data_IF_505514837780
#
_entry.id   IF_505514837780
#
_cell.length_a   1.000
_cell.length_b   1.000
_cell.length_c   1.000
_cell.angle_alpha   90.00
_cell.angle_beta   90.00
_cell.angle_gamma   90.00
#
_symmetry.space_group_name_H-M   'P 1'
#
loop_
_entity.id
_entity.type
_entity.pdbx_description
1 polymer ?
#
# COMPACT_ATOMS: atom_id res chain seq x y z
N UNK A 1 -17.29 -12.37 -9.61
CA UNK A 1 -17.60 -10.96 -8.44
C UNK A 1 -16.80 -10.04 -9.00
N UNK A 2 -16.99 -8.86 -8.22
CA UNK A 2 -15.97 -7.57 -7.76
C UNK A 2 -15.60 -7.95 -6.40
N UNK A 3 -14.40 -7.95 -6.48
CA UNK A 3 -13.46 -8.00 -4.83
C UNK A 3 -12.82 -6.23 -4.38
N UNK A 4 -12.54 -6.05 -3.58
CA UNK A 4 -11.96 -5.40 -3.01
C UNK A 4 -10.40 -5.56 -2.79
N UNK A 5 -9.31 -5.11 -3.56
CA UNK A 5 -8.31 -5.69 -3.61
C UNK A 5 -7.17 -4.79 -2.36
N UNK A 6 -7.31 -3.18 -2.12
CA UNK A 6 -6.91 -2.28 -1.18
C UNK A 6 -7.66 -1.44 -1.10
N UNK A 7 -7.41 -0.60 0.12
CA UNK A 7 -8.30 0.54 0.73
C UNK A 7 -7.22 1.56 0.87
N UNK A 8 -7.55 2.98 0.65
CA UNK A 8 -6.71 3.94 1.17
C UNK A 8 -7.85 5.59 1.22
N UNK A 9 -7.61 6.45 2.56
CA UNK A 9 -8.15 7.50 2.73
C UNK A 9 -7.78 8.23 1.78
N UNK A 10 -8.68 9.41 1.12
CA UNK A 10 -7.71 10.46 0.34
C UNK A 10 -7.91 11.48 1.26
N UNK A 11 -6.55 12.61 1.68
CA UNK A 11 -6.29 13.62 3.15
C UNK A 11 -7.40 14.52 2.52
N UNK A 12 -7.96 14.72 0.61
CA UNK A 12 -8.29 15.88 0.95
C UNK A 12 -9.66 16.06 1.00
N UNK A 13 -10.45 14.95 0.98
CA UNK A 13 -11.59 14.63 0.65
C UNK A 13 -12.16 13.85 2.28
N UNK A 14 -11.91 13.40 2.64
CA UNK A 14 -11.18 12.00 3.68
C UNK A 14 -12.02 10.80 3.05
N UNK A 15 -12.66 10.76 2.00
CA UNK A 15 -13.38 9.52 1.50
C UNK A 15 -12.31 8.47 1.35
N UNK A 16 -12.88 7.22 1.48
CA UNK A 16 -12.52 6.06 1.82
C UNK A 16 -12.52 5.70 0.30
N UNK A 17 -11.18 5.07 -0.39
CA UNK A 17 -11.35 4.55 -1.97
C UNK A 17 -10.88 3.50 -1.79
N UNK A 18 -10.80 2.36 -2.91
CA UNK A 18 -10.67 1.16 -2.84
C UNK A 18 -10.54 0.62 -4.24
N UNK A 19 -9.52 -0.72 -4.84
CA UNK A 19 -9.13 -0.51 -5.66
C UNK A 19 -10.32 -2.22 -5.79
N UNK A 20 -11.15 -2.11 -6.94
CA UNK A 20 -11.25 -3.52 -7.68
C UNK A 20 -10.14 -3.69 -8.60
N UNK A 21 -10.76 -5.53 -8.16
CA UNK A 21 -10.35 -6.71 -9.43
C UNK A 21 -10.56 -6.23 -10.51
N UNK A 22 -11.56 -5.87 -11.26
CA UNK A 22 -11.64 -5.61 -12.29
C UNK A 22 -11.58 -4.32 -12.84
N UNK A 23 -10.55 -4.11 -12.50
CA UNK A 23 -9.45 -2.03 -12.60
C UNK A 23 -10.51 -1.25 -12.71
N UNK A 24 -11.31 -1.18 -11.68
CA UNK A 24 -11.93 0.13 -11.33
C UNK A 24 -11.57 0.50 -9.59
N UNK A 25 -11.86 1.67 -9.56
CA UNK A 25 -11.63 2.70 -8.57
C UNK A 25 -13.19 2.84 -8.02
N UNK A 26 -13.29 2.40 -6.38
CA UNK A 26 -14.72 3.10 -5.71
C UNK A 26 -14.11 4.12 -4.88
N UNK A 27 -15.07 4.72 -4.15
CA UNK A 27 -15.34 5.29 -3.26
C UNK A 27 -16.56 4.62 -2.12
N UNK A 28 -15.77 3.83 -0.98
CA UNK A 28 -16.68 3.05 -0.14
C UNK A 28 -17.09 4.29 0.76
N UNK A 29 -18.79 4.20 1.17
CA UNK A 29 -19.14 4.71 2.62
C UNK A 29 -18.89 3.79 3.54
N UNK A 30 -18.25 4.22 4.78
CA UNK A 30 -17.97 3.93 5.73
C UNK A 30 -18.71 2.85 6.78
N UNK A 31 -19.92 3.58 6.81
CA UNK A 31 -21.56 3.26 7.38
C UNK A 31 -22.02 2.36 7.17
N UNK A 32 -22.40 1.92 5.49
CA UNK A 32 -23.29 1.43 4.67
C UNK A 32 -22.33 0.20 3.90
N UNK A 33 -21.26 0.15 3.81
CA UNK A 33 -20.17 -0.13 3.08
C UNK A 33 -20.60 -0.60 1.29
N UNK A 34 -21.44 0.61 1.13
CA UNK A 34 -21.77 0.89 0.18
C UNK A 34 -20.66 1.21 -1.17
N UNK A 35 -20.49 1.00 -2.33
CA UNK A 35 -19.39 1.14 -2.91
C UNK A 35 -19.70 1.81 -4.31
N UNK A 36 -19.42 3.20 -4.65
CA UNK A 36 -19.79 3.70 -6.11
C UNK A 36 -18.71 3.96 -6.79
N UNK A 37 -18.83 3.41 -7.88
CA UNK A 37 -17.60 3.60 -8.73
C UNK A 37 -17.39 5.01 -9.53
N UNK A 38 -16.01 5.32 -9.04
CA UNK A 38 -14.64 6.22 -9.70
C UNK A 38 -14.69 6.06 -11.43
N UNK A 39 -15.65 6.59 -12.34
CA UNK A 39 -15.42 6.64 -13.72
C UNK A 39 -16.71 6.24 -14.40
N UNK A 40 -16.23 5.91 -15.67
CA UNK A 40 -17.18 4.52 -16.22
C UNK A 40 -16.41 3.15 -16.74
N UNK A 41 -15.41 3.29 -16.66
CA UNK A 41 -14.62 2.13 -17.86
C UNK A 41 -13.65 1.70 -16.56
N UNK A 42 -12.81 0.76 -16.74
CA UNK A 42 -11.81 0.06 -16.32
C UNK A 42 -10.74 0.42 -16.88
N UNK A 43 -9.73 0.96 -16.13
CA UNK A 43 -8.62 1.80 -16.38
C UNK A 43 -7.83 0.19 -17.04
N UNK A 44 -6.53 0.61 -17.70
CA UNK A 44 -5.70 0.11 -18.37
C UNK A 44 -4.24 0.12 -18.11
N UNK A 45 -3.41 -0.29 -18.29
CA UNK A 45 -3.41 -1.63 -17.97
C UNK A 45 -3.79 -2.07 -16.88
N UNK A 46 -4.18 -3.80 -17.12
CA UNK A 46 -4.58 -4.77 -16.74
C UNK A 46 -3.96 -4.78 -14.82
N UNK A 47 -4.41 -5.17 -14.05
CA UNK A 47 -3.59 -5.45 -12.56
C UNK A 47 -2.87 -6.74 -12.97
N UNK A 48 -1.68 -6.58 -12.51
CA UNK A 48 -0.87 -7.81 -12.51
C UNK A 48 -0.28 -8.29 -11.19
N UNK A 49 -0.50 -9.57 -11.40
CA UNK A 49 -0.29 -10.07 -9.57
C UNK A 49 -1.23 -10.46 -8.73
N UNK A 50 -1.47 -10.77 -7.55
CA UNK A 50 -2.71 -10.95 -6.88
C UNK A 50 -2.74 -10.83 -5.67
N UNK A 51 -1.51 -10.11 -4.58
CA UNK A 51 -1.65 -8.96 -4.15
C UNK A 51 -1.21 -7.34 -3.94
N UNK A 52 -1.63 -6.15 -3.83
CA UNK A 52 -1.51 -4.97 -4.29
C UNK A 52 -1.49 -4.07 -2.81
N UNK A 53 -0.36 -3.46 -2.72
CA UNK A 53 -0.17 -2.22 -2.15
C UNK A 53 -0.68 -0.72 -2.78
N UNK A 54 -1.69 -0.14 -2.05
CA UNK A 54 -2.88 0.86 -2.73
C UNK A 54 -2.77 2.24 -1.42
N UNK A 55 -2.35 3.17 -2.00
CA UNK A 55 -2.49 4.52 -1.02
C UNK A 55 -1.97 5.87 -1.70
N UNK A 56 -2.56 6.60 -1.22
CA UNK A 56 -2.87 8.23 -1.78
C UNK A 56 -1.54 9.08 -1.73
N UNK A 57 -0.72 9.39 -2.71
CA UNK A 57 0.41 10.56 -2.37
C UNK A 57 -0.51 11.74 -2.14
N UNK A 58 -0.14 12.08 -0.88
CA UNK A 58 -0.74 13.44 -0.38
C UNK A 58 -0.57 14.92 -0.81
N UNK A 59 0.66 14.49 -1.69
CA UNK A 59 1.36 15.76 -2.67
C UNK A 59 0.67 16.25 -3.57
N UNK A 60 0.75 14.84 -4.88
CA UNK A 60 0.39 14.65 -5.53
C UNK A 60 -0.93 14.42 -6.12
N UNK A 61 -2.36 14.34 -5.07
CA UNK A 61 -3.48 14.11 -5.06
C UNK A 61 -3.33 12.95 -6.12
N UNK A 62 -2.88 11.55 -5.94
CA UNK A 62 -2.77 10.36 -6.73
C UNK A 62 -3.18 9.25 -6.28
N UNK A 63 -3.70 7.90 -6.78
CA UNK A 63 -3.48 6.85 -6.06
C UNK A 63 -2.16 5.94 -6.35
N UNK A 64 -1.50 5.42 -5.74
CA UNK A 64 -0.51 4.86 -6.10
C UNK A 64 -0.88 3.11 -6.02
N UNK A 65 -0.40 2.09 -7.13
CA UNK A 65 -0.78 0.69 -6.70
C UNK A 65 0.63 0.20 -7.16
N UNK A 66 0.98 -1.17 -6.36
CA UNK A 66 2.06 -1.98 -6.51
C UNK A 66 1.17 -2.96 -7.05
N UNK A 67 2.31 -3.93 -7.58
CA UNK A 67 1.40 -5.46 -7.50
C UNK A 67 2.64 -6.23 -6.60
N UNK A 68 2.16 -7.30 -6.75
CA UNK A 68 3.16 -8.25 -6.23
C UNK A 68 4.12 -8.87 -7.35
N UNK A 69 3.99 -8.23 -8.61
CA UNK A 69 5.16 -8.74 -9.74
C UNK A 69 5.57 -7.63 -10.29
N UNK A 70 6.15 -6.84 -9.44
CA UNK A 70 6.34 -5.36 -9.79
C UNK A 70 5.81 -3.97 -10.69
N UNK A 71 4.32 -4.04 -10.71
CA UNK A 71 3.68 -3.23 -11.80
C UNK A 71 3.90 -1.89 -10.52
N UNK A 72 3.79 -0.93 -11.35
CA UNK A 72 4.02 0.83 -10.66
C UNK A 72 2.98 1.41 -11.17
N UNK A 73 1.69 1.61 -10.98
CA UNK A 73 0.85 2.48 -11.52
C UNK A 73 0.51 3.82 -10.54
N UNK A 74 0.47 4.50 -11.14
CA UNK A 74 -0.73 6.08 -10.75
C UNK A 74 -1.47 5.89 -11.23
N UNK A 75 -2.99 6.37 -10.34
CA UNK A 75 -4.09 6.33 -11.09
C UNK A 75 -4.83 7.92 -10.51
N UNK A 76 -5.66 8.13 -11.75
CA UNK A 76 -6.60 9.44 -11.25
C UNK A 76 -7.72 8.88 -10.54
N UNK A 77 -7.44 9.11 -9.05
CA UNK A 77 -8.85 8.89 -8.71
C UNK A 77 -10.39 9.77 -8.48
N UNK A 78 -10.54 11.07 -9.79
CA UNK A 78 -11.46 11.78 -9.87
C UNK A 78 -12.21 10.81 -10.96
N UNK A 79 -11.34 10.45 -12.29
CA UNK A 79 -11.27 10.12 -13.53
C UNK A 79 -11.61 8.15 -13.29
N UNK A 80 -11.25 7.54 -12.34
CA UNK A 80 -10.82 6.15 -12.23
C UNK A 80 -9.78 5.46 -12.99
N UNK A 81 -9.20 6.36 -13.68
CA UNK A 81 -8.20 6.18 -14.95
C UNK A 81 -6.76 6.17 -14.85
N UNK A 82 -5.51 5.40 -15.82
CA UNK A 82 -4.53 5.41 -15.39
C UNK A 82 -3.95 6.90 -15.38
N UNK A 83 -3.34 7.38 -14.61
CA UNK A 83 -2.08 8.51 -14.41
C UNK A 83 -0.71 8.54 -15.48
N UNK A 84 -0.35 7.28 -14.99
CA UNK A 84 1.19 6.73 -15.53
C UNK A 84 1.10 5.46 -15.50
N UNK A 85 1.83 4.45 -16.64
CA UNK A 85 2.41 3.36 -15.94
C UNK A 85 4.60 3.96 -15.54
N UNK A 86 4.71 3.92 -14.09
CA UNK A 86 5.94 4.17 -14.15
C UNK A 86 6.79 2.72 -13.97
N UNK A 87 8.07 2.99 -13.60
CA UNK A 87 9.00 2.23 -13.93
C UNK A 87 9.04 0.69 -13.19
N UNK A 88 9.09 -0.25 -13.67
CA UNK A 88 9.05 -1.86 -12.73
C UNK A 88 9.65 -1.75 -11.56
N UNK A 89 9.31 -2.35 -10.33
CA UNK A 89 9.66 -2.18 -9.33
C UNK A 89 11.17 -3.08 -9.36
N UNK A 90 11.96 -2.71 -8.50
CA UNK A 90 13.32 -3.40 -8.48
C UNK A 90 14.47 -2.62 -7.54
N UNK A 91 15.16 -3.87 -6.79
CA UNK A 91 16.04 -3.04 -5.85
C UNK A 91 16.94 -2.48 -6.75
N UNK A 92 17.38 -0.87 -6.08
CA UNK A 92 18.40 0.06 -6.25
C UNK A 92 19.81 0.16 -7.01
N UNK A 93 20.43 0.27 -7.59
CA UNK A 93 21.80 0.09 -7.93
C UNK A 93 22.86 0.42 -6.07
N UNK A 94 23.69 0.09 -5.60
CA UNK A 94 24.14 -0.48 -4.38
C UNK A 94 23.45 -0.96 -3.06
N UNK A 95 21.92 -1.23 -3.56
CA UNK A 95 21.31 -2.16 -2.45
C UNK A 95 21.75 -3.42 -2.01
N UNK A 96 21.79 -4.19 -1.09
CA UNK A 96 22.13 -5.02 -0.50
C UNK A 96 21.57 -6.21 -1.39
N UNK A 97 20.30 -6.07 -1.82
CA UNK A 97 19.20 -7.07 -2.76
C UNK A 97 19.06 -6.59 -3.84
N UNK A 98 19.93 -5.66 -4.70
CA UNK A 98 19.98 -5.39 -6.30
C UNK A 98 20.06 -7.05 -7.02
N UNK A 99 19.29 -7.00 -8.26
CA UNK A 99 19.38 -8.13 -8.76
C UNK A 99 18.41 -9.54 -8.21
N UNK A 100 17.57 -9.19 -6.57
CA UNK A 100 16.37 -10.15 -6.67
C UNK A 100 15.21 -9.66 -6.86
N UNK A 101 14.67 -10.34 -6.90
CA UNK A 101 12.61 -10.29 -7.04
C UNK A 101 12.45 -9.54 -6.32
N UNK A 102 12.02 -8.46 -5.91
CA UNK A 102 11.17 -7.64 -4.72
C UNK A 102 9.76 -7.97 -4.83
N UNK A 103 9.01 -8.55 -3.63
CA UNK A 103 7.49 -8.82 -3.46
C UNK A 103 6.79 -7.63 -2.62
N UNK A 104 6.29 -6.47 -3.53
CA UNK A 104 5.68 -5.84 -2.68
C UNK A 104 4.03 -6.07 -2.03
N UNK A 105 3.80 -5.93 -0.86
CA UNK A 105 2.59 -6.49 -0.03
C UNK A 105 1.67 -5.32 0.02
N UNK A 106 2.59 -4.46 0.70
CA UNK A 106 1.88 -3.30 0.74
C UNK A 106 2.85 -1.82 0.57
N UNK A 107 2.04 -1.03 0.57
CA UNK A 107 2.57 0.75 0.58
C UNK A 107 1.84 1.47 1.43
N UNK A 108 2.70 2.65 1.56
CA UNK A 108 2.13 3.68 2.45
C UNK A 108 3.07 4.83 1.96
N UNK A 109 2.54 5.93 2.05
CA UNK A 109 3.11 7.82 2.21
C UNK A 109 2.98 8.34 3.55
N UNK A 110 4.38 8.78 3.74
CA UNK A 110 3.72 9.79 5.13
C UNK A 110 3.02 11.12 5.07
N UNK A 111 3.13 11.81 6.14
CA UNK A 111 2.08 13.34 5.79
C UNK A 111 0.99 13.52 4.94
N UNK A 112 -0.15 12.25 5.37
CA UNK A 112 -1.18 12.23 4.71
C UNK A 112 -2.10 13.11 5.01
N UNK A 113 -2.26 14.35 4.82
CA UNK A 113 -2.72 15.12 5.21
C UNK A 113 -3.12 16.35 4.07
N UNK A 114 -3.86 17.01 4.12
CA UNK A 114 -4.43 17.89 3.17
C UNK A 114 -3.26 19.23 3.11
N UNK A 115 -3.37 19.07 1.87
CA UNK A 115 -2.34 20.34 1.64
C UNK A 115 -0.76 20.51 1.51
N UNK A 116 0.14 18.22 1.79
CA UNK A 116 1.07 18.20 2.07
C UNK A 116 2.38 18.78 1.07
N UNK A 117 3.29 19.08 1.55
CA UNK A 117 4.19 19.81 0.60
C UNK A 117 5.33 18.84 0.99
N UNK A 118 5.71 17.95 1.02
CA UNK A 118 6.52 16.63 1.23
C UNK A 118 6.11 15.49 1.78
N UNK A 119 6.30 14.16 1.14
CA UNK A 119 5.94 13.04 1.30
C UNK A 119 7.52 11.81 1.08
N UNK A 120 7.19 10.88 1.52
CA UNK A 120 8.34 9.71 1.36
C UNK A 120 7.47 8.82 1.57
N UNK A 121 7.67 7.53 0.55
CA UNK A 121 6.96 6.47 -0.29
C UNK A 121 7.83 5.24 0.64
N UNK A 122 6.60 4.40 1.41
CA UNK A 122 7.51 3.08 2.40
C UNK A 122 6.50 2.23 1.44
N UNK A 123 7.11 0.80 1.64
CA UNK A 123 6.22 -0.55 1.44
C UNK A 123 6.92 -1.30 2.11
N UNK A 124 6.43 -2.95 2.32
CA UNK A 124 6.57 -4.12 3.01
C UNK A 124 6.95 -4.80 1.95
N UNK A 125 8.50 -5.32 1.86
CA UNK A 125 8.90 -6.92 0.80
C UNK A 125 8.35 -7.78 1.92
N UNK A 126 7.56 -8.67 1.37
CA UNK A 126 6.83 -10.32 2.41
C UNK A 126 7.90 -11.25 2.32
N UNK A 127 8.74 -11.20 1.23
CA UNK A 127 9.53 -12.24 0.64
C UNK A 127 10.79 -12.29 1.49
N UNK A 128 11.25 -11.18 1.71
CA UNK A 128 12.46 -10.84 2.54
C UNK A 128 12.17 -10.48 4.02
N UNK A 129 10.90 -10.13 4.87
CA UNK A 129 10.48 -9.78 5.79
C UNK A 129 11.02 -8.01 5.99
N UNK A 130 11.30 -7.88 5.17
CA UNK A 130 11.67 -6.14 5.10
C UNK A 130 11.08 -4.85 5.22
N UNK A 131 11.12 -3.84 5.70
CA UNK A 131 10.89 -2.20 5.44
C UNK A 131 11.69 -1.95 4.47
N UNK A 132 11.15 -1.35 3.09
CA UNK A 132 11.76 -0.54 2.36
C UNK A 132 11.58 0.77 2.12
N UNK A 133 12.06 1.86 1.36
CA UNK A 133 11.71 3.21 0.84
C UNK A 133 11.86 3.37 -1.15
N UNK A 134 11.26 4.47 -0.97
CA UNK A 134 11.11 4.39 -3.09
C UNK A 134 11.81 6.04 -3.15
N UNK A 135 12.55 6.26 -2.71
CA UNK A 135 13.02 8.24 -2.86
C UNK A 135 12.55 8.67 -3.79
N UNK A 136 12.38 7.91 -4.91
CA UNK A 136 11.56 8.83 -6.05
C UNK A 136 10.48 7.55 -6.60
N UNK A 137 9.49 7.48 -6.23
CA UNK A 137 8.09 6.43 -6.36
C UNK A 137 8.11 6.36 -8.04
N UNK A 138 8.37 7.07 -9.11
CA UNK A 138 7.82 7.10 -10.50
C UNK A 138 9.12 5.99 -10.99
N UNK A 139 10.56 5.98 -10.76
CA UNK A 139 11.62 5.16 -11.24
C UNK A 139 11.77 3.86 -10.33
N UNK A 140 10.62 3.51 -9.70
CA UNK A 140 10.79 2.05 -9.13
C UNK A 140 12.02 1.43 -8.29
N UNK A 141 12.55 2.21 -7.87
CA UNK A 141 13.53 1.77 -7.06
C UNK A 141 13.59 1.72 -5.73
N UNK A 142 13.95 0.44 -5.32
CA UNK A 142 13.38 0.03 -3.40
C UNK A 142 15.13 0.49 -3.05
N UNK A 143 15.19 0.95 -1.97
CA UNK A 143 16.24 0.92 -0.91
C UNK A 143 15.72 0.06 0.62
N UNK A 144 16.24 -0.64 0.66
CA UNK A 144 16.25 -1.28 1.87
C UNK A 144 16.56 -0.80 3.08
N UNK A 145 15.78 -0.55 4.31
CA UNK A 145 15.91 -0.15 5.43
C UNK A 145 15.90 -0.91 6.68
N UNK A 146 15.44 -2.02 6.25
CA UNK A 146 15.68 -3.07 7.97
C UNK A 146 14.87 -4.30 7.83
N UNK A 147 15.03 -5.16 8.35
CA UNK A 147 13.98 -6.38 8.99
C UNK A 147 12.98 -5.77 9.81
N UNK A 148 12.14 -6.25 9.49
CA UNK A 148 10.56 -6.33 9.95
C UNK A 148 10.99 -6.67 11.58
N UNK A 149 11.66 -7.96 11.48
CA UNK A 149 11.38 -9.30 12.82
C UNK A 149 10.50 -9.62 12.81
N UNK A 150 9.08 -9.97 11.88
CA UNK A 150 7.98 -10.73 11.76
C UNK A 150 8.42 -11.25 10.43
N UNK A 151 7.81 -12.52 9.93
CA UNK A 151 7.63 -13.18 8.82
C UNK A 151 5.96 -12.95 8.68
N UNK A 152 5.68 -12.65 7.18
CA UNK A 152 4.31 -12.56 6.98
C UNK A 152 3.97 -13.09 5.77
N UNK A 153 3.10 -13.20 5.40
CA UNK A 153 2.25 -13.19 4.11
C UNK A 153 2.10 -12.22 3.19
N UNK A 154 1.81 -12.27 2.14
CA UNK A 154 1.54 -10.98 1.12
C UNK A 154 0.41 -10.54 1.69
N UNK A 155 -0.73 -11.10 2.93
CA UNK A 155 -1.33 -10.57 3.53
C UNK A 155 -1.59 -9.73 4.42
N UNK A 156 -1.12 -8.06 3.77
CA UNK A 156 -0.22 -7.07 5.09
C UNK A 156 -0.87 -5.57 4.50
N UNK A 157 -1.47 -5.10 4.95
CA UNK A 157 -2.17 -3.67 5.46
C UNK A 157 -0.79 -2.84 5.52
N UNK A 158 -0.72 -1.57 4.70
CA UNK A 158 0.38 -1.03 5.36
C UNK A 158 -0.24 0.29 5.38
N UNK A 159 -0.23 1.33 6.23
CA UNK A 159 -0.55 2.70 6.21
C UNK A 159 0.19 3.84 7.24
N UNK A 160 0.62 5.31 7.08
CA UNK A 160 1.26 6.27 8.15
C UNK A 160 0.41 7.26 8.53
N UNK A 161 -0.27 7.26 9.83
CA UNK A 161 -0.79 8.42 10.12
C UNK A 161 -0.30 9.60 9.58
N UNK A 162 -1.35 10.23 9.09
CA UNK A 162 -0.89 12.19 8.54
C UNK A 162 -0.68 12.66 10.02
N UNK A 163 -1.61 12.67 10.67
CA UNK A 163 -1.41 13.57 12.27
C UNK A 163 0.01 13.00 13.30
N UNK A 164 0.37 12.27 13.23
CA UNK A 164 1.60 11.90 14.31
C UNK A 164 3.15 11.09 13.31
N UNK A 165 2.58 10.45 12.01
CA UNK A 165 3.42 9.97 11.48
C UNK A 165 3.60 8.43 12.26
N UNK A 166 3.16 7.66 13.10
CA UNK A 166 3.10 6.26 12.79
C UNK A 166 2.83 5.61 11.92
N UNK A 167 3.58 4.67 11.53
CA UNK A 167 3.28 3.73 10.49
C UNK A 167 2.20 2.42 11.07
N UNK A 168 1.53 1.75 10.93
CA UNK A 168 0.69 0.41 11.19
C UNK A 168 0.49 -0.37 9.86
N UNK A 169 0.89 -1.61 10.37
CA UNK A 169 0.79 -2.59 9.89
C UNK A 169 -0.12 -3.63 9.91
N UNK A 170 -1.10 -4.19 8.98
CA UNK A 170 -1.23 -5.10 9.42
C UNK A 170 -0.51 -6.72 8.86
N UNK A 171 -0.15 -7.40 9.70
CA UNK A 171 0.79 -8.64 9.13
C UNK A 171 0.43 -9.94 9.40
N UNK A 172 0.33 -10.91 8.56
CA UNK A 172 -0.35 -11.98 8.70
C UNK A 172 0.64 -13.09 9.05
N UNK A 173 0.83 -13.62 10.22
CA UNK A 173 2.10 -14.72 11.15
C UNK A 173 1.38 -16.28 9.97
N UNK A 174 2.69 -16.93 9.73
CA UNK A 174 2.22 -18.25 8.64
C UNK A 174 3.04 -18.58 10.56
N UNK A 175 2.47 -20.33 10.31
CA UNK A 175 1.53 -20.78 9.61
C UNK A 175 -0.23 -20.33 10.29
N UNK A 176 0.10 -19.46 11.05
CA UNK A 176 -1.31 -19.41 12.19
C UNK A 176 -2.56 -18.57 10.84
N UNK A 177 -1.99 -17.89 10.11
CA UNK A 177 -2.60 -17.11 8.89
C UNK A 177 -3.59 -16.14 9.81
N UNK A 178 -3.21 -15.69 10.79
CA UNK A 178 -4.05 -14.52 11.64
C UNK A 178 -3.15 -13.38 11.57
N UNK A 179 -3.64 -12.48 11.24
CA UNK A 179 -3.38 -10.50 11.40
C UNK A 179 -3.25 -10.43 12.50
N UNK A 180 -1.86 -9.81 13.01
CA UNK A 180 -1.68 -9.05 13.86
C UNK A 180 -1.09 -7.22 13.59
N UNK A 181 -2.27 -6.75 14.38
CA UNK A 181 -1.40 -5.12 14.56
C UNK A 181 -0.74 -4.71 15.18
N UNK A 182 0.80 -4.04 14.24
CA UNK A 182 1.97 -3.94 14.54
C UNK A 182 2.13 -2.40 13.75
N UNK A 183 3.06 -1.56 15.08
CA UNK A 183 3.70 -0.14 14.77
C UNK A 183 5.08 -0.56 13.74
N UNK A 184 5.27 0.25 12.74
CA UNK A 184 6.73 -0.08 12.37
C UNK A 184 7.48 1.00 11.88
N UNK A 185 9.04 1.06 12.38
CA UNK A 185 9.80 2.09 12.85
C UNK A 185 10.55 2.32 11.44
N UNK A 186 9.79 3.62 10.58
CA UNK A 186 10.45 3.77 9.27
C UNK A 186 11.87 4.01 9.50
N UNK A 187 12.45 4.21 10.44
CA UNK A 187 14.11 4.50 10.27
C UNK A 187 15.03 3.05 10.20
N UNK A 188 14.30 1.95 10.89
CA UNK A 188 15.51 0.74 10.95
C UNK A 188 14.21 -0.72 10.19
N UNK A 189 13.07 -0.46 10.18
CA UNK A 189 12.12 -1.41 10.06
C UNK A 189 12.03 -2.73 10.77
N UNK A 190 12.00 -2.06 12.24
CA UNK A 190 10.96 -3.16 13.73
C UNK A 190 9.75 -2.67 13.21
N UNK A 191 8.97 -4.17 13.29
CA UNK A 191 7.57 -4.05 13.75
C UNK A 191 7.62 -4.68 15.33
N UNK A 192 6.93 -3.66 16.22
CA UNK A 192 6.10 -4.01 17.36
C UNK A 192 4.98 -4.23 17.48
N UNK A 193 4.34 -5.31 18.09
CA UNK A 193 3.41 -6.12 18.61
C UNK A 193 1.97 -5.08 19.07
N UNK A 194 1.17 -4.85 18.79
CA UNK A 194 0.12 -4.04 19.20
C UNK A 194 -1.37 -5.67 19.87
N UNK A 195 -1.90 -6.35 18.95
CA UNK A 195 -2.28 -6.77 19.06
C UNK A 195 -2.99 -7.67 18.22
N UNK A 196 -3.65 -9.18 18.34
CA UNK A 196 -4.76 -9.46 17.06
C UNK A 196 -5.32 -8.93 16.86
N UNK A 197 -6.30 -8.44 15.29
CA UNK A 197 -6.94 -8.11 14.86
C UNK A 197 -7.60 -9.31 13.33
N UNK A 198 -8.64 -8.60 12.84
CA UNK A 198 -8.91 -9.17 11.38
C UNK A 198 -9.45 -10.51 12.50
N UNK A 199 -10.76 -10.73 13.09
CA UNK A 199 -11.05 -11.80 14.12
C UNK A 199 -10.49 -13.54 13.56
N UNK A 200 -9.07 -13.64 13.90
CA UNK A 200 -8.27 -14.43 13.30
C UNK A 200 -8.44 -14.75 12.26
N UNK A 201 -8.72 -13.90 11.15
CA UNK A 201 -8.49 -14.30 9.44
C UNK A 201 -7.07 -13.60 9.28
N UNK A 202 -6.65 -13.25 7.97
CA UNK A 202 -6.04 -12.48 7.37
C UNK A 202 -6.69 -11.38 6.71
N UNK A 203 -5.95 -10.12 6.94
CA UNK A 203 -6.58 -9.10 6.37
C UNK A 203 -5.66 -8.27 5.25
N UNK A 204 -6.12 -8.39 4.35
CA UNK A 204 -5.67 -8.08 2.97
C UNK A 204 -5.31 -6.35 2.86
N UNK A 205 -5.98 -5.62 3.72
CA UNK A 205 -5.79 -4.09 3.43
C UNK A 205 -5.87 -3.52 5.15
N UNK A 206 -5.20 -2.13 5.61
CA UNK A 206 -5.50 -1.28 6.60
C UNK A 206 -5.71 -0.19 6.11
N UNK A 207 -6.44 1.03 6.27
CA UNK A 207 -6.75 2.65 6.32
C UNK A 207 -6.31 2.86 7.18
N UNK A 208 -6.12 3.83 7.52
CA UNK A 208 -6.10 4.98 8.93
C UNK A 208 -6.72 6.25 8.68
N UNK A 209 -8.20 6.03 9.19
CA UNK A 209 -8.78 7.35 8.95
C UNK A 209 -8.30 8.87 9.91
N UNK A 210 -8.30 9.71 8.85
CA UNK A 210 -7.49 11.48 9.17
C UNK A 210 -8.89 11.89 10.53
#
# INVERSE_FOLDING_TARGET
GEKILGIDFRPVDQQLYALGSTNRIYVLDTLSGAATQMGTTAFSPTLSGTTFGFDFNPTADRLRVHGDDEQNLRLNQLTGQLAALDSVIAFAAGDARVGTNPNLAGTAYTNSVVNATTTALFAIDSDFDILVSLPSPNNGKLVSIGALGVNTTDFVGFDIAGNDGTAYASLTVPPSGISGLYTVNLSNGSASFLGTIGNNAPLLSLAIKP
#
